data_IF_435407138129
#
_entry.id   IF_435407138129
#
_cell.length_a   1.000
_cell.length_b   1.000
_cell.length_c   1.000
_cell.angle_alpha   90.00
_cell.angle_beta   90.00
_cell.angle_gamma   90.00
#
_symmetry.space_group_name_H-M   'P 1'
#
loop_
_entity.id
_entity.type
_entity.pdbx_description
1 polymer ?
#
# COMPACT_ATOMS: atom_id res chain seq x y z
N UNK A 1 -48.72 37.58 0.12
CA UNK A 1 -47.33 37.70 1.10
C UNK A 1 -46.79 36.85 2.18
N UNK A 2 -48.21 36.63 2.94
CA UNK A 2 -47.51 35.35 3.79
C UNK A 2 -47.09 34.02 3.52
N UNK A 3 -47.50 33.62 2.58
CA UNK A 3 -47.46 32.22 1.91
C UNK A 3 -45.65 32.60 1.04
N UNK A 4 -46.01 33.40 0.77
CA UNK A 4 -44.79 33.77 -0.46
C UNK A 4 -43.26 33.61 0.62
N UNK A 5 -43.44 34.53 2.03
CA UNK A 5 -42.65 34.33 2.81
C UNK A 5 -42.10 32.70 3.15
N UNK A 6 -43.37 32.16 3.88
CA UNK A 6 -43.10 30.65 4.24
C UNK A 6 -42.65 29.80 3.34
N UNK A 7 -43.17 29.77 1.66
CA UNK A 7 -42.22 29.24 0.61
C UNK A 7 -40.91 29.41 0.98
N UNK A 8 -40.33 30.64 0.82
CA UNK A 8 -39.00 30.88 0.73
C UNK A 8 -38.40 30.21 1.39
N UNK A 9 -38.71 30.02 2.66
CA UNK A 9 -38.11 29.38 4.13
C UNK A 9 -37.80 28.05 3.82
N UNK A 10 -38.79 27.57 3.89
CA UNK A 10 -38.65 26.34 3.32
C UNK A 10 -38.64 25.67 2.22
N UNK A 11 -38.09 26.41 0.56
CA UNK A 11 -37.16 26.19 -0.40
C UNK A 11 -35.45 26.43 -0.10
N UNK A 12 -35.29 27.26 0.72
CA UNK A 12 -34.01 27.74 1.77
C UNK A 12 -33.37 26.54 2.26
N UNK A 13 -33.95 26.36 3.55
CA UNK A 13 -34.11 25.48 4.01
C UNK A 13 -33.53 23.80 3.52
N UNK A 14 -34.54 23.19 2.48
CA UNK A 14 -34.40 22.32 1.79
C UNK A 14 -33.07 22.23 0.62
N UNK A 15 -33.10 23.30 0.13
CA UNK A 15 -31.77 23.71 -0.72
C UNK A 15 -30.55 23.10 0.36
N UNK A 16 -30.30 23.87 0.97
CA UNK A 16 -28.96 23.76 2.26
C UNK A 16 -28.96 22.21 2.50
N UNK A 17 -29.93 21.26 2.62
CA UNK A 17 -29.75 19.93 3.11
C UNK A 17 -29.70 19.42 1.92
N UNK A 18 -30.13 19.76 0.86
CA UNK A 18 -29.49 19.20 -0.12
C UNK A 18 -28.36 19.44 -0.75
N UNK A 19 -28.14 20.08 -1.06
CA UNK A 19 -26.42 20.51 -1.13
C UNK A 19 -25.66 19.56 -0.03
N UNK A 20 -25.70 19.75 0.50
CA UNK A 20 -25.23 19.58 1.92
C UNK A 20 -24.89 18.11 2.08
N UNK A 21 -26.35 16.68 1.33
CA UNK A 21 -26.31 15.66 0.85
C UNK A 21 -25.53 14.73 -0.30
N UNK A 22 -25.42 16.40 -1.38
CA UNK A 22 -25.17 15.85 -2.80
C UNK A 22 -23.41 15.88 -1.98
N UNK A 23 -22.97 16.75 -1.35
CA UNK A 23 -21.54 17.07 -0.85
C UNK A 23 -20.94 15.60 0.03
N UNK A 24 -22.12 15.57 0.73
CA UNK A 24 -21.41 14.08 1.78
C UNK A 24 -21.41 12.72 0.84
N UNK A 25 -22.43 12.45 -0.18
CA UNK A 25 -22.25 11.48 -1.29
C UNK A 25 -21.02 11.67 -1.92
N UNK A 26 -20.91 12.86 -2.48
CA UNK A 26 -19.30 12.94 -3.23
C UNK A 26 -18.35 12.13 -2.38
N UNK A 27 -18.39 12.69 -1.52
CA UNK A 27 -17.02 12.56 -0.08
C UNK A 27 -16.83 11.02 -0.03
N UNK A 28 -18.28 10.34 0.11
CA UNK A 28 -18.27 9.19 0.33
C UNK A 28 -17.80 8.26 -0.86
N UNK A 29 -18.29 8.49 -2.25
CA UNK A 29 -17.87 7.91 -2.91
C UNK A 29 -15.93 8.16 -3.48
N UNK A 30 -15.89 9.30 -3.30
CA UNK A 30 -14.18 9.36 -3.61
C UNK A 30 -13.32 8.29 -2.31
N UNK A 31 -13.97 8.20 -1.13
CA UNK A 31 -13.44 7.93 -0.05
C UNK A 31 -13.18 6.24 -0.46
N UNK A 32 -14.72 5.82 -0.91
CA UNK A 32 -14.65 4.12 -1.38
C UNK A 32 -13.82 3.73 -2.76
N UNK A 33 -13.35 4.65 -3.37
CA UNK A 33 -13.17 4.96 -4.56
C UNK A 33 -11.34 4.94 -4.02
N UNK A 34 -11.01 5.39 -3.55
CA UNK A 34 -9.26 5.61 -2.70
C UNK A 34 -9.25 4.23 -1.95
N UNK A 35 -9.77 3.77 -1.41
CA UNK A 35 -9.56 2.68 -0.32
C UNK A 35 -9.53 1.23 -1.32
N UNK A 36 -10.72 1.32 -2.41
CA UNK A 36 -10.80 0.15 -3.27
C UNK A 36 -8.87 0.17 -4.10
N UNK A 37 -8.83 1.44 -4.42
CA UNK A 37 -7.14 1.23 -5.08
C UNK A 37 -6.14 1.04 -4.30
N UNK A 38 -5.79 2.08 -3.13
CA UNK A 38 -5.24 1.40 -2.03
C UNK A 38 -5.42 -0.34 -1.96
N UNK A 39 -6.41 -0.66 -1.64
CA UNK A 39 -6.26 -2.43 -1.34
C UNK A 39 -5.73 -3.07 -2.76
N UNK A 40 -5.85 -2.70 -4.15
CA UNK A 40 -5.50 -3.17 -5.22
C UNK A 40 -4.05 -3.10 -5.02
N UNK A 41 -3.63 -1.75 -4.76
CA UNK A 41 -2.34 -1.52 -4.17
C UNK A 41 -1.08 -2.35 -3.30
N UNK A 42 -1.65 -3.08 -2.12
CA UNK A 42 -1.24 -3.65 -1.44
C UNK A 42 -1.66 -5.35 -2.50
N UNK A 43 -2.66 -5.60 -2.92
CA UNK A 43 -2.93 -6.84 -3.58
C UNK A 43 -1.96 -7.06 -4.82
N UNK A 44 -1.51 -5.88 -5.52
CA UNK A 44 -0.52 -6.32 -6.70
C UNK A 44 1.25 -6.33 -6.14
N UNK A 45 1.52 -5.87 -4.47
CA UNK A 45 2.43 -5.98 -3.82
C UNK A 45 2.31 -7.53 -3.30
N UNK A 46 1.55 -7.72 -2.87
CA UNK A 46 1.54 -8.86 -2.32
C UNK A 46 1.42 -10.14 -3.21
N UNK A 47 0.60 -10.24 -4.51
CA UNK A 47 1.02 -10.93 -5.91
C UNK A 47 2.52 -10.95 -6.00
N UNK A 48 2.86 -9.73 -6.14
CA UNK A 48 4.24 -10.08 -7.15
C UNK A 48 5.68 -10.67 -5.90
N UNK A 49 5.08 -10.59 -4.70
CA UNK A 49 5.94 -11.18 -3.32
C UNK A 49 5.52 -12.63 -3.71
N UNK A 50 4.20 -12.83 -3.84
CA UNK A 50 3.94 -14.49 -4.24
C UNK A 50 4.83 -15.33 -5.41
N UNK A 51 4.41 -14.38 -5.90
CA UNK A 51 5.34 -15.01 -7.31
C UNK A 51 6.72 -15.15 -7.33
N UNK A 52 7.44 -14.18 -6.86
CA UNK A 52 8.76 -13.73 -6.43
C UNK A 52 9.01 -14.74 -5.45
N UNK A 53 7.90 -15.34 -4.45
CA UNK A 53 8.84 -16.26 -3.49
C UNK A 53 10.14 -16.28 -2.69
N UNK A 54 10.64 -14.82 -1.97
CA UNK A 54 11.86 -14.62 -1.02
C UNK A 54 11.88 -15.56 -0.51
N UNK A 55 13.48 -15.86 -0.98
CA UNK A 55 13.94 -16.36 0.37
C UNK A 55 14.30 -15.83 2.17
N UNK A 56 13.95 -14.28 1.54
CA UNK A 56 14.52 -13.79 2.63
C UNK A 56 14.38 -12.32 2.93
N UNK A 57 14.67 -11.40 3.25
CA UNK A 57 14.75 -9.95 3.22
C UNK A 57 16.23 -9.77 3.57
N UNK A 58 16.81 -8.68 2.70
CA UNK A 58 18.04 -8.01 2.97
C UNK A 58 17.71 -7.10 3.87
N UNK A 59 18.61 -7.07 5.14
CA UNK A 59 18.34 -6.50 6.27
C UNK A 59 19.47 -4.78 5.88
N UNK A 60 20.53 -4.76 5.36
CA UNK A 60 21.37 -3.77 4.95
C UNK A 60 20.84 -2.82 3.86
N UNK A 61 19.84 -3.27 2.89
CA UNK A 61 19.08 -2.57 2.05
C UNK A 61 17.83 -1.99 2.59
N UNK A 62 17.35 -2.92 3.38
CA UNK A 62 15.78 -2.06 4.02
C UNK A 62 16.31 -0.86 4.78
N UNK A 63 14.64 -0.62 4.35
CA UNK A 63 14.86 0.87 5.36
C UNK A 63 12.97 1.25 5.63
N UNK A 64 12.91 2.29 6.07
CA UNK A 64 11.26 2.55 7.07
C UNK A 64 10.52 2.72 5.36
N UNK A 65 11.69 2.98 4.15
CA UNK A 65 10.93 3.64 2.92
C UNK A 65 10.84 2.22 1.85
N UNK A 66 12.13 1.64 1.99
CA UNK A 66 12.31 0.38 1.25
C UNK A 66 12.70 -0.88 1.59
N UNK A 67 11.73 -2.23 1.09
CA UNK A 67 12.04 -3.33 1.42
C UNK A 67 12.68 -3.98 0.48
N UNK A 68 14.13 -4.78 0.62
CA UNK A 68 14.53 -5.44 -0.29
C UNK A 68 14.57 -6.93 -0.04
N UNK A 69 13.85 -7.49 -1.24
CA UNK A 69 13.44 -9.11 -0.45
C UNK A 69 14.73 -9.79 -1.77
N UNK A 70 15.06 -11.16 -1.55
CA UNK A 70 16.18 -11.48 -2.08
C UNK A 70 15.65 -13.28 -2.53
N UNK A 71 16.37 -13.98 -3.35
CA UNK A 71 16.42 -15.40 -3.62
C UNK A 71 17.63 -15.47 -3.71
N UNK A 72 18.13 -16.00 -2.22
CA UNK A 72 19.60 -16.45 -2.31
C UNK A 72 20.09 -17.77 -2.22
N UNK A 73 19.11 -18.62 -2.13
CA UNK A 73 19.18 -20.35 -2.64
C UNK A 73 18.52 -20.97 -3.68
N UNK A 74 19.09 -22.05 -3.89
CA UNK A 74 18.31 -22.94 -5.13
C UNK A 74 18.40 -24.28 -4.61
N UNK A 75 17.39 -24.82 -5.23
CA UNK A 75 17.08 -26.57 -4.22
C UNK A 75 18.15 -27.56 -6.04
N UNK A 76 19.49 -28.03 -6.03
CA UNK A 76 19.99 -28.62 -6.30
C UNK A 76 19.92 -29.78 -6.13
N UNK A 77 19.91 -30.94 -7.71
CA UNK A 77 19.87 -32.19 -7.11
C UNK A 77 21.09 -32.82 -6.87
N UNK A 78 21.62 -33.89 -6.37
CA UNK A 78 22.75 -34.33 -6.03
C UNK A 78 23.43 -35.43 -6.66
N UNK A 79 23.28 -35.59 -7.86
CA UNK A 79 22.99 -36.84 -8.92
C UNK A 79 23.49 -38.06 -8.22
N UNK A 80 24.26 -37.78 -7.41
CA UNK A 80 25.41 -39.44 -6.87
C UNK A 80 24.30 -39.90 -5.68
N UNK A 81 23.57 -38.88 -4.61
CA UNK A 81 22.98 -39.72 -3.86
C UNK A 81 21.42 -39.48 -4.17
N UNK A 82 20.64 -38.91 -4.93
CA UNK A 82 19.62 -38.88 -5.34
C UNK A 82 18.69 -38.21 -4.60
N UNK A 83 19.71 -37.29 -3.83
CA UNK A 83 19.15 -35.95 -2.74
C UNK A 83 19.29 -34.24 -3.28
N UNK A 84 18.17 -34.12 -2.60
CA UNK A 84 18.22 -32.31 -2.76
C UNK A 84 18.77 -31.70 -1.88
N UNK A 85 19.69 -30.99 -2.13
CA UNK A 85 20.42 -30.11 -1.39
C UNK A 85 20.25 -28.55 -1.73
N UNK A 86 20.44 -27.75 -0.35
CA UNK A 86 20.33 -26.22 -0.73
C UNK A 86 21.28 -25.58 -0.98
N UNK A 87 22.27 -24.78 -2.11
CA UNK A 87 22.79 -24.20 -2.58
C UNK A 87 23.08 -22.61 -2.23
N UNK A 88 23.78 -22.39 -2.01
CA UNK A 88 23.62 -20.40 -1.93
C UNK A 88 24.04 -20.13 -3.43
N UNK A 89 23.67 -19.38 -3.82
CA UNK A 89 23.45 -18.69 -5.27
C UNK A 89 23.40 -17.09 -5.13
N UNK A 90 24.04 -16.24 -6.22
CA UNK A 90 23.56 -14.77 -6.83
C UNK A 90 21.93 -15.00 -7.41
N UNK A 91 20.74 -15.02 -6.22
CA UNK A 91 19.45 -14.98 -7.39
C UNK A 91 19.22 -13.75 -7.24
N UNK A 92 17.90 -13.68 -7.79
CA UNK A 92 16.87 -12.32 -8.12
C UNK A 92 16.66 -11.70 -6.65
N UNK A 93 16.64 -10.11 -7.07
CA UNK A 93 15.92 -9.22 -5.92
C UNK A 93 14.36 -8.76 -6.29
N UNK A 94 13.69 -8.57 -5.34
CA UNK A 94 12.79 -7.63 -5.52
C UNK A 94 12.33 -6.50 -4.75
N UNK A 95 12.61 -5.37 -5.02
CA UNK A 95 12.39 -3.69 -4.38
C UNK A 95 11.09 -3.49 -4.38
N UNK A 96 10.42 -3.43 -3.21
CA UNK A 96 9.40 -2.27 -2.70
C UNK A 96 9.77 -1.06 -2.02
N UNK A 97 9.41 -0.10 -2.37
CA UNK A 97 10.00 1.30 -1.93
C UNK A 97 8.86 2.63 -2.35
N UNK A 98 8.86 3.66 -1.19
CA UNK A 98 7.85 4.64 -1.18
C UNK A 98 8.90 5.35 -1.76
N UNK A 99 8.39 6.12 -2.78
CA UNK A 99 9.27 7.14 -3.75
C UNK A 99 8.05 8.58 -3.84
N UNK A 100 8.49 9.57 -4.14
CA UNK A 100 7.46 10.85 -5.19
C UNK A 100 5.72 10.58 -5.13
N UNK A 101 5.65 10.17 -3.78
CA UNK A 101 3.73 9.93 -3.95
C UNK A 101 3.76 8.45 -4.32
N UNK A 102 4.24 7.81 -4.42
CA UNK A 102 4.28 6.44 -5.23
C UNK A 102 4.92 4.90 -4.18
N UNK A 103 4.04 4.25 -4.81
CA UNK A 103 4.89 2.81 -4.13
C UNK A 103 5.58 2.22 -5.99
N UNK A 104 6.83 2.22 -5.78
CA UNK A 104 7.60 1.32 -6.80
C UNK A 104 7.84 0.07 -6.49
N UNK A 105 7.65 -1.20 -7.41
CA UNK A 105 8.33 -2.36 -7.57
C UNK A 105 9.53 -2.49 -8.31
N UNK A 106 10.50 -2.58 -8.29
CA UNK A 106 12.11 -2.57 -8.44
C UNK A 106 11.88 -1.07 -9.63
N UNK A 107 11.36 0.12 -9.08
CA UNK A 107 11.85 1.03 -9.70
C UNK A 107 10.48 1.11 -10.59
N UNK A 108 9.27 0.33 -11.04
CA UNK A 108 8.21 0.75 -11.85
C UNK A 108 7.17 1.50 -10.81
N UNK A 109 6.75 1.92 -11.24
CA UNK A 109 5.73 2.60 -10.20
C UNK A 109 4.22 2.10 -10.68
N UNK A 110 3.84 1.07 -9.17
CA UNK A 110 2.31 0.86 -9.56
C UNK A 110 1.03 1.99 -9.44
N UNK A 111 0.75 1.63 -10.96
CA UNK A 111 -0.23 2.68 -11.34
C UNK A 111 -1.39 2.59 -10.60
N UNK A 112 -1.60 4.42 -10.18
CA UNK A 112 -2.68 4.83 -10.14
C UNK A 112 -2.62 6.27 -10.53
N UNK A 113 -3.89 6.34 -10.72
CA UNK A 113 -4.07 8.15 -11.40
C UNK A 113 -4.62 8.53 -10.43
N UNK A 114 -4.95 8.40 -9.75
CA UNK A 114 -6.46 9.17 -8.69
C UNK A 114 -5.52 9.47 -7.39
N UNK A 115 -4.60 8.83 -6.40
CA UNK A 115 -4.09 7.80 -5.74
C UNK A 115 -2.67 8.77 -5.49
N UNK A 116 -2.81 9.34 -4.32
CA UNK A 116 -1.05 9.98 -4.25
C UNK A 116 -0.58 9.18 -2.78
N UNK A 117 0.59 8.78 -2.42
CA UNK A 117 1.20 8.20 -1.34
C UNK A 117 1.42 9.23 -0.40
N UNK A 118 1.51 9.63 0.84
CA UNK A 118 1.83 10.35 1.86
C UNK A 118 2.89 9.85 2.48
N UNK A 119 4.23 10.02 1.77
CA UNK A 119 5.22 9.19 2.25
C UNK A 119 5.66 9.88 3.77
N UNK A 120 5.24 11.01 3.98
CA UNK A 120 6.27 11.41 5.62
C UNK A 120 5.04 10.89 6.40
N UNK A 121 4.01 10.16 6.15
CA UNK A 121 3.16 9.35 6.94
C UNK A 121 2.94 7.61 6.63
N UNK A 122 3.84 7.14 6.00
CA UNK A 122 3.53 5.64 5.35
C UNK A 122 4.78 5.10 5.65
N UNK A 123 4.66 4.15 5.96
CA UNK A 123 6.02 3.35 6.51
C UNK A 123 6.15 2.22 5.88
N UNK A 124 7.51 1.42 6.00
CA UNK A 124 7.68 0.16 5.81
C UNK A 124 8.54 -0.45 6.65
N UNK A 125 8.12 -1.49 7.36
CA UNK A 125 9.09 -2.24 8.35
C UNK A 125 9.11 -3.70 8.24
N UNK A 126 9.55 -4.18 9.27
CA UNK A 126 10.06 -5.47 9.41
C UNK A 126 10.28 -5.96 10.69
N UNK A 127 9.68 -7.35 11.06
CA UNK A 127 10.20 -7.76 12.36
C UNK A 127 11.02 -9.68 12.16
N UNK A 128 11.94 -9.16 12.09
CA UNK A 128 13.09 -10.03 12.39
C UNK A 128 12.40 -11.91 13.10
N UNK A 129 11.90 -12.79 12.97
CA UNK A 129 12.10 -13.70 13.77
C UNK A 129 13.55 -15.02 13.41
N UNK A 130 13.86 -15.25 12.48
CA UNK A 130 14.78 -16.35 12.13
C UNK A 130 16.22 -15.12 11.21
N UNK A 131 17.27 -14.89 12.01
CA UNK A 131 18.00 -14.20 10.82
C UNK A 131 19.61 -14.98 10.46
N UNK A 132 19.81 -15.35 9.15
CA UNK A 132 20.98 -16.16 9.23
C UNK A 132 21.79 -15.17 8.01
N UNK A 133 23.38 -14.73 8.44
CA UNK A 133 24.01 -13.08 8.09
C UNK A 133 23.33 -12.11 8.49
N UNK A 134 23.45 -11.65 7.06
CA UNK A 134 22.25 -10.22 6.96
C UNK A 134 20.89 -10.36 6.25
N UNK A 135 20.62 -11.67 6.12
CA UNK A 135 19.61 -11.88 5.42
C UNK A 135 18.21 -12.20 6.49
N UNK A 136 16.81 -11.74 6.78
CA UNK A 136 16.08 -12.25 7.43
C UNK A 136 15.23 -13.19 6.70
N UNK A 137 15.32 -14.55 7.07
CA UNK A 137 14.40 -15.81 6.54
C UNK A 137 13.21 -16.21 6.99
N UNK A 138 12.65 -15.71 7.75
CA UNK A 138 11.32 -15.69 8.46
C UNK A 138 10.81 -14.36 9.36
N UNK A 139 9.95 -13.87 9.50
CA UNK A 139 9.54 -12.56 10.19
C UNK A 139 8.36 -11.97 9.46
N UNK A 140 7.39 -11.11 10.12
CA UNK A 140 6.67 -10.21 9.74
C UNK A 140 7.09 -9.32 9.08
N UNK A 141 6.64 -8.53 7.86
CA UNK A 141 6.56 -7.54 6.85
C UNK A 141 5.42 -6.20 7.16
N UNK A 142 5.72 -4.98 7.41
CA UNK A 142 4.11 -4.40 7.91
C UNK A 142 4.12 -3.41 6.78
N UNK A 143 3.61 -3.16 6.27
CA UNK A 143 3.47 -2.51 5.59
C UNK A 143 2.07 -0.98 5.32
N UNK A 144 2.79 0.26 5.81
CA UNK A 144 1.79 0.83 6.52
C UNK A 144 1.48 2.16 4.84
N UNK A 145 0.54 2.66 4.36
CA UNK A 145 0.43 3.52 3.80
C UNK A 145 -0.56 4.76 3.74
N UNK A 146 -0.14 5.53 3.93
CA UNK A 146 -0.92 7.08 3.92
C UNK A 146 -1.27 7.42 2.27
N UNK A 147 -2.81 6.91 1.71
CA UNK A 147 -3.29 7.34 1.06
C UNK A 147 -4.00 8.80 0.72
N UNK A 148 -3.91 9.75 -0.09
CA UNK A 148 -4.80 11.08 -0.49
C UNK A 148 -5.32 10.74 -1.77
N UNK A 149 -6.44 11.18 -1.99
CA UNK A 149 -6.95 11.61 -3.30
C UNK A 149 -5.83 12.99 -3.64
N UNK A 150 -5.75 12.71 -5.42
CA UNK A 150 -5.03 13.59 -5.99
C UNK A 150 -5.65 14.95 -5.64
N UNK A 151 -6.51 14.99 -6.02
CA UNK A 151 -7.42 16.17 -6.70
C UNK A 151 -8.43 16.87 -5.48
N UNK A 152 -8.64 16.18 -4.25
CA UNK A 152 -9.16 16.64 -3.05
C UNK A 152 -8.27 16.42 -1.94
N UNK A 153 -7.09 17.39 -2.03
CA UNK A 153 -5.97 17.29 -1.01
C UNK A 153 -5.77 18.29 -0.43
N UNK A 154 -5.85 19.22 -0.74
CA UNK A 154 -6.25 20.90 -0.07
C UNK A 154 -7.23 20.76 1.00
N UNK A 155 -6.56 21.16 2.12
CA UNK A 155 -7.65 21.07 3.72
C UNK A 155 -8.78 22.06 3.81
N UNK A 156 -8.59 23.22 2.86
CA UNK A 156 -9.54 24.65 2.57
C UNK A 156 -10.49 24.30 1.57
N UNK A 157 -10.12 23.01 0.57
CA UNK A 157 -11.04 22.44 -0.30
C UNK A 157 -12.69 22.01 0.26
N UNK A 158 -13.36 22.08 -0.44
CA UNK A 158 -15.13 22.28 -0.03
C UNK A 158 -14.91 20.77 -0.84
N UNK A 159 -14.80 20.08 -0.82
CA UNK A 159 -14.47 18.56 -0.98
C UNK A 159 -13.37 17.61 -0.37
N UNK A 160 -12.60 18.53 0.18
CA UNK A 160 -11.41 17.93 0.65
C UNK A 160 -11.73 16.69 1.70
N UNK A 161 -10.69 15.65 1.00
CA UNK A 161 -10.48 13.94 1.74
C UNK A 161 -9.32 14.00 2.43
N UNK A 162 -9.42 13.77 3.59
CA UNK A 162 -8.03 13.47 4.44
C UNK A 162 -7.51 12.44 4.58
N UNK A 163 -6.60 12.00 4.55
CA UNK A 163 -5.03 10.89 4.09
C UNK A 163 -5.90 9.83 5.06
N UNK A 164 -6.39 8.94 4.37
CA UNK A 164 -6.66 7.33 5.02
C UNK A 164 -5.50 6.19 4.78
N UNK A 165 -5.03 5.95 6.16
CA UNK A 165 -3.76 4.94 6.55
C UNK A 165 -4.47 3.57 6.41
N UNK A 166 -3.80 2.44 5.28
CA UNK A 166 -3.50 1.47 4.99
C UNK A 166 -2.48 0.99 5.86
N UNK A 167 -3.05 -0.18 6.71
CA UNK A 167 -1.70 -1.20 7.19
C UNK A 167 -2.01 -2.27 7.43
N UNK A 168 -1.28 -3.13 6.38
CA UNK A 168 -1.03 -4.57 6.69
C UNK A 168 0.06 -5.08 7.18
N UNK A 169 -0.20 -6.46 7.57
CA UNK A 169 0.67 -6.93 7.98
C UNK A 169 0.84 -8.42 7.14
N UNK A 170 2.14 -8.96 6.54
CA UNK A 170 2.33 -10.15 5.96
C UNK A 170 3.55 -11.11 6.60
N UNK A 171 3.15 -12.41 7.32
CA UNK A 171 4.35 -13.63 7.69
C UNK A 171 4.85 -13.60 6.26
N UNK A 172 6.06 -14.07 6.39
CA UNK A 172 7.03 -14.52 5.29
C UNK A 172 7.95 -15.06 6.01
N UNK A 173 8.46 -16.71 5.45
CA UNK A 173 8.70 -17.77 5.51
C UNK A 173 8.89 -18.76 4.72
N UNK A 174 10.35 -19.14 4.35
CA UNK A 174 10.54 -20.25 3.11
C UNK A 174 9.96 -21.58 3.54
N UNK A 175 9.23 -22.20 2.67
CA UNK A 175 9.29 -23.18 2.73
C UNK A 175 9.88 -24.47 1.85
#
# INVERSE_FOLDING_TARGET
MAAMTISSLILASSYGVFLSGLNAYKRINIENQLRSEADYLVAAIMNKLYQFSPDGLDMEETTDQQLQFVTDRQKVINPSVGIVEEQKTNGETLTVSLQQDAVLLNGEQLHSALLKIVSSQSELSYRCAKQEDNICRSGVVTIKLSVQDRDHDDPDGLLYIKPFILKNEFGFKRK
#
